data_IF_998960035765
#
_entry.id   IF_998960035765
#
_cell.length_a   1.000
_cell.length_b   1.000
_cell.length_c   1.000
_cell.angle_alpha   90.00
_cell.angle_beta   90.00
_cell.angle_gamma   90.00
#
_symmetry.space_group_name_H-M   'P 1'
#
loop_
_entity.id
_entity.type
_entity.pdbx_description
1 polymer ?
#
# COMPACT_ATOMS: atom_id res chain seq x y z
N UNK A 1 -1.33 9.76 -5.73
CA UNK A 1 -0.66 8.27 -5.30
C UNK A 1 -1.06 7.58 -6.34
N UNK A 2 0.57 6.80 -6.57
CA UNK A 2 0.40 5.67 -7.49
C UNK A 2 0.67 4.40 -6.97
N UNK A 3 -0.12 3.45 -7.46
CA UNK A 3 -0.27 1.67 -6.79
C UNK A 3 -0.46 0.51 -7.90
N UNK A 4 0.60 -0.26 -7.70
CA UNK A 4 0.48 -1.23 -9.03
C UNK A 4 0.40 -2.64 -8.03
N UNK A 5 1.72 -2.66 -7.14
CA UNK A 5 1.82 -4.32 -6.70
C UNK A 5 0.99 -4.49 -5.57
N UNK A 6 0.95 -3.00 -4.80
CA UNK A 6 -0.02 -3.44 -3.30
C UNK A 6 -1.33 -3.24 -3.43
N UNK A 7 -2.12 -3.41 -5.17
CA UNK A 7 -3.33 -3.74 -5.32
C UNK A 7 -3.34 -5.49 -6.24
N UNK A 8 -2.62 -5.42 -7.42
CA UNK A 8 -2.12 -6.85 -7.75
C UNK A 8 -1.56 -7.76 -7.56
N UNK A 9 -1.34 -8.02 -6.16
CA UNK A 9 -0.28 -8.70 -5.72
C UNK A 9 -0.68 -9.06 -4.20
N UNK A 10 -2.05 -8.29 -3.71
CA UNK A 10 -3.27 -8.78 -2.87
C UNK A 10 -4.22 -9.73 -2.92
N UNK A 11 -4.50 -10.36 -2.03
CA UNK A 11 -5.45 -11.67 -2.53
C UNK A 11 -6.81 -11.18 -2.80
N UNK A 12 -7.13 -10.31 -3.01
CA UNK A 12 -8.65 -9.96 -3.15
C UNK A 12 -8.00 -8.07 -4.09
N UNK A 13 -7.59 -8.20 -5.32
CA UNK A 13 -7.22 -6.83 -5.75
C UNK A 13 -8.51 -6.43 -6.19
N UNK A 14 -9.71 -6.40 -6.55
CA UNK A 14 -10.99 -5.53 -7.10
C UNK A 14 -11.43 -4.72 -5.27
N UNK A 15 -11.76 -5.57 -4.58
CA UNK A 15 -12.00 -4.78 -3.46
C UNK A 15 -10.71 -3.73 -2.74
N UNK A 16 -9.21 -4.32 -2.87
CA UNK A 16 -8.08 -3.07 -2.48
C UNK A 16 -8.45 -2.00 -2.95
N UNK A 17 -8.38 -2.26 -4.40
CA UNK A 17 -8.72 -1.00 -5.72
C UNK A 17 -9.50 -0.43 -5.19
N UNK A 18 -10.85 -0.59 -4.97
CA UNK A 18 -11.91 0.32 -4.75
C UNK A 18 -11.67 0.75 -3.16
N UNK A 19 -11.12 0.52 -2.12
CA UNK A 19 -10.81 0.52 -0.82
C UNK A 19 -9.87 2.15 -0.95
N UNK A 20 -8.86 1.82 -1.77
CA UNK A 20 -7.63 3.01 -2.17
C UNK A 20 -7.82 3.83 -2.45
N UNK A 21 -9.02 4.16 -3.63
CA UNK A 21 -9.58 4.75 -4.50
C UNK A 21 -10.22 6.07 -3.30
N UNK A 22 -11.23 5.04 -2.83
CA UNK A 22 -12.12 5.71 -1.47
C UNK A 22 -11.04 6.60 -0.45
N UNK A 23 -10.14 6.25 -0.18
CA UNK A 23 -9.50 6.21 0.78
C UNK A 23 -8.60 7.51 0.27
N UNK A 24 -7.77 7.52 -0.55
CA UNK A 24 -7.40 9.35 -1.35
C UNK A 24 -8.21 9.96 -1.74
N UNK A 25 -9.74 9.68 -2.12
CA UNK A 25 -10.18 10.58 -2.14
C UNK A 25 -10.80 11.38 -0.93
N UNK A 26 -11.50 10.57 0.01
CA UNK A 26 -12.05 10.86 1.71
C UNK A 26 -10.92 10.81 2.82
N UNK A 27 -9.31 11.33 1.89
CA UNK A 27 -8.18 11.09 2.96
C UNK A 27 -8.20 11.81 4.51
N UNK A 28 -8.99 12.51 5.11
CA UNK A 28 -9.17 13.22 6.04
C UNK A 28 -10.10 13.28 6.81
N UNK A 29 -11.45 12.08 6.21
CA UNK A 29 -12.32 11.26 6.94
C UNK A 29 -11.81 10.34 7.67
N UNK A 30 -11.93 10.20 8.87
CA UNK A 30 -11.84 8.99 10.00
C UNK A 30 -12.24 8.04 9.89
N UNK A 31 -13.41 8.23 9.44
CA UNK A 31 -14.67 7.36 10.23
C UNK A 31 -14.44 6.41 8.24
N UNK A 32 -14.59 7.46 7.10
CA UNK A 32 -14.55 6.52 6.21
C UNK A 32 -13.50 5.24 5.89
N UNK A 33 -12.21 6.20 6.11
CA UNK A 33 -10.70 5.69 6.32
C UNK A 33 -10.75 3.92 7.29
N UNK A 34 -11.60 4.08 8.48
CA UNK A 34 -11.59 2.94 9.20
C UNK A 34 -12.73 2.06 8.29
N UNK A 35 -13.82 2.46 8.00
CA UNK A 35 -14.46 1.51 7.26
C UNK A 35 -14.06 1.00 6.42
N UNK A 36 -13.23 1.52 5.28
CA UNK A 36 -12.62 1.15 3.82
C UNK A 36 -11.56 -0.01 4.01
N UNK A 37 -11.02 0.18 5.73
CA UNK A 37 -9.95 -0.27 5.59
C UNK A 37 -10.27 -2.22 6.13
N UNK A 38 -11.52 -2.01 6.09
CA UNK A 38 -12.03 -3.48 6.42
C UNK A 38 -12.17 -4.53 5.42
N UNK A 39 -11.95 -5.51 6.07
CA UNK A 39 -11.95 -7.16 5.14
C UNK A 39 -11.71 -6.97 4.25
N UNK A 40 -10.42 -6.35 3.89
CA UNK A 40 -9.57 -6.22 2.63
C UNK A 40 -8.70 -7.37 1.90
N UNK A 41 -8.56 -8.12 3.17
CA UNK A 41 -7.69 -9.91 2.98
C UNK A 41 -6.35 -9.50 2.88
N UNK A 42 -5.55 -10.20 3.09
CA UNK A 42 -4.17 -10.17 2.81
C UNK A 42 -3.30 -9.20 1.60
N UNK A 43 -2.51 -8.60 2.43
CA UNK A 43 -1.89 -7.29 1.46
C UNK A 43 -0.53 -7.68 0.81
N UNK A 44 -0.06 -7.35 0.06
CA UNK A 44 0.96 -7.91 -0.82
C UNK A 44 2.07 -7.96 0.41
N UNK A 45 3.21 -9.24 0.21
CA UNK A 45 4.21 -9.15 1.63
C UNK A 45 5.11 -7.73 0.64
N UNK A 46 5.72 -7.31 1.81
CA UNK A 46 6.79 -6.53 1.47
C UNK A 46 8.25 -6.41 2.19
N UNK A 47 9.39 -6.14 1.36
CA UNK A 47 10.35 -6.18 1.97
C UNK A 47 11.09 -5.01 2.92
N UNK A 48 11.48 -5.39 4.12
CA UNK A 48 12.29 -4.21 4.90
C UNK A 48 13.65 -3.68 4.71
N UNK A 49 13.55 -2.29 3.81
CA UNK A 49 14.35 -1.65 3.54
C UNK A 49 15.74 -1.95 4.10
N UNK A 50 15.67 -2.66 5.40
CA UNK A 50 17.25 -2.69 6.08
C UNK A 50 17.73 -4.01 5.16
N UNK A 51 16.70 -4.86 4.65
CA UNK A 51 17.46 -6.24 4.26
C UNK A 51 17.64 -5.86 2.77
N UNK A 52 17.33 -4.94 2.37
CA UNK A 52 17.89 -4.68 0.56
C UNK A 52 19.37 -4.37 0.60
N UNK A 53 19.67 -5.34 0.08
CA UNK A 53 21.48 -5.12 -0.46
C UNK A 53 21.77 -3.43 -0.57
N UNK A 54 23.09 -2.90 -0.23
CA UNK A 54 23.52 -1.62 -0.81
C UNK A 54 23.29 -1.14 -2.31
N UNK A 55 23.54 -2.26 -3.07
CA UNK A 55 23.26 -2.53 -4.44
C UNK A 55 22.21 -2.41 -5.07
N UNK A 56 21.82 -2.59 -4.46
CA UNK A 56 19.82 -2.57 -4.57
C UNK A 56 19.49 -1.19 -4.22
N UNK A 57 19.83 -0.52 -3.53
CA UNK A 57 19.35 0.70 -2.90
C UNK A 57 19.14 2.07 -4.03
N UNK A 58 18.07 2.35 -4.38
CA UNK A 58 17.51 3.68 -5.31
C UNK A 58 18.52 4.45 -4.70
N UNK A 59 18.30 4.92 -3.33
CA UNK A 59 19.37 6.09 -2.85
C UNK A 59 20.22 5.40 -1.38
N UNK A 60 20.81 5.78 -0.94
CA UNK A 60 21.90 5.34 -0.25
C UNK A 60 21.48 6.82 0.57
N UNK A 61 21.29 6.45 2.38
CA UNK A 61 21.19 7.91 3.29
C UNK A 61 22.85 8.65 3.34
N UNK A 62 22.58 9.55 2.43
CA UNK A 62 23.72 10.87 2.97
C UNK A 62 23.52 11.48 1.87
N UNK A 63 23.64 12.92 1.76
CA UNK A 63 24.33 13.97 0.86
C UNK A 63 25.87 13.30 0.43
#
# INVERSE_FOLDING_TARGET
>A
VFVGSGIFKSSDPATRAVAIVKATTHYNDPEIIAEVSKNLGEAMPGLDIRQIPPDKLLATRGW
#
